data_IF_136307683106
#
_entry.id   IF_136307683106
#
_cell.length_a   1.000
_cell.length_b   1.000
_cell.length_c   1.000
_cell.angle_alpha   90.00
_cell.angle_beta   90.00
_cell.angle_gamma   90.00
#
_symmetry.space_group_name_H-M   'P 1'
#
loop_
_entity.id
_entity.type
_entity.pdbx_description
1 polymer ?
#
# COMPACT_ATOMS: atom_id res chain seq x y z
N UNK A 1 1.30 -2.49 -20.68
CA UNK A 1 1.82 -2.55 -19.61
C UNK A 1 1.33 -3.15 -18.60
N UNK A 2 1.96 -4.08 -17.83
CA UNK A 2 1.27 -4.92 -16.67
C UNK A 2 1.46 -4.19 -15.24
N UNK A 3 0.50 -4.42 -14.48
CA UNK A 3 0.84 -4.10 -13.08
C UNK A 3 1.21 -5.02 -12.17
N UNK A 4 1.90 -4.82 -11.27
CA UNK A 4 2.01 -5.95 -10.06
C UNK A 4 1.33 -5.59 -8.50
N UNK A 5 0.71 -6.11 -8.41
CA UNK A 5 0.10 -5.91 -7.02
C UNK A 5 0.24 -6.63 -5.94
N UNK A 6 1.50 -6.54 -5.38
CA UNK A 6 1.77 -7.04 -3.87
C UNK A 6 1.52 -6.94 -2.43
N UNK A 7 0.96 -8.25 -1.89
CA UNK A 7 0.14 -7.88 -0.70
C UNK A 7 1.01 -9.20 0.18
N UNK A 8 1.24 -8.05 1.56
CA UNK A 8 1.19 -8.89 2.88
C UNK A 8 0.20 -8.96 3.64
N UNK A 9 -0.44 -9.82 4.18
CA UNK A 9 -1.55 -9.90 5.34
C UNK A 9 -1.61 -10.69 6.43
N UNK A 10 -1.52 -9.64 7.09
CA UNK A 10 -1.68 -10.10 8.67
C UNK A 10 -3.09 -10.28 8.73
N UNK A 11 -3.34 -10.87 10.02
CA UNK A 11 -5.10 -11.09 11.11
C UNK A 11 -5.55 -9.81 11.20
N UNK A 12 -4.81 -8.29 11.12
CA UNK A 12 -5.56 -7.44 11.40
C UNK A 12 -4.78 -6.34 10.87
N UNK A 13 -3.70 -6.35 9.76
CA UNK A 13 -3.02 -5.56 8.99
C UNK A 13 -3.13 -6.19 7.62
N UNK A 14 -3.08 -5.56 6.17
CA UNK A 14 -2.80 -5.49 4.92
C UNK A 14 -1.78 -4.09 4.59
N UNK A 15 -0.46 -4.81 4.32
CA UNK A 15 0.32 -3.73 3.78
C UNK A 15 0.49 -4.29 2.15
N UNK A 16 0.78 -3.26 1.51
CA UNK A 16 0.64 -3.62 -0.15
C UNK A 16 1.61 -2.88 -0.46
N UNK A 17 1.72 -2.86 -2.22
CA UNK A 17 3.16 -2.20 -3.31
C UNK A 17 2.37 -2.46 -4.33
N UNK A 18 2.09 -1.43 -5.56
CA UNK A 18 1.61 -1.59 -6.75
C UNK A 18 2.63 -1.40 -7.60
N UNK A 19 3.38 -1.83 -8.25
CA UNK A 19 4.73 -1.77 -8.95
C UNK A 19 4.03 -1.42 -10.57
N UNK A 20 4.36 -0.78 -11.55
CA UNK A 20 4.39 -1.05 -12.88
C UNK A 20 5.75 -1.66 -13.20
N UNK A 21 5.09 -2.76 -14.50
CA UNK A 21 6.16 -3.85 -14.83
C UNK A 21 6.39 -3.87 -16.28
N UNK A 22 7.69 -3.57 -16.60
CA UNK A 22 8.04 -2.95 -17.66
C UNK A 22 9.53 -3.42 -17.80
N UNK A 23 10.60 -2.63 -18.08
CA UNK A 23 11.94 -3.28 -18.07
C UNK A 23 12.16 -3.32 -16.58
N UNK A 24 11.86 -2.75 -15.95
CA UNK A 24 11.71 -3.46 -14.76
C UNK A 24 10.64 -3.28 -13.67
N UNK A 25 10.56 -3.43 -12.41
CA UNK A 25 9.68 -2.75 -11.07
C UNK A 25 9.67 -1.29 -11.03
N UNK A 26 8.57 -0.33 -11.61
CA UNK A 26 8.55 0.95 -10.83
C UNK A 26 7.46 0.57 -9.66
N UNK A 27 8.22 1.54 -8.71
CA UNK A 27 7.10 1.32 -7.78
C UNK A 27 6.04 2.52 -8.32
N UNK A 28 4.65 2.31 -7.72
CA UNK A 28 3.73 3.68 -7.91
C UNK A 28 3.26 4.14 -6.80
N UNK A 29 3.04 3.00 -5.81
CA UNK A 29 2.39 3.24 -4.13
C UNK A 29 2.39 2.31 -3.42
N UNK A 30 3.00 2.24 -2.00
CA UNK A 30 2.96 1.57 -1.07
C UNK A 30 2.17 1.89 0.05
N UNK A 31 1.61 1.25 0.40
CA UNK A 31 0.10 1.63 2.01
C UNK A 31 0.19 0.68 3.04
N UNK A 32 -0.42 1.11 3.54
CA UNK A 32 -1.18 -0.15 4.57
C UNK A 32 -2.50 0.16 5.52
N UNK A 33 -3.26 -1.10 5.48
CA UNK A 33 -4.41 -0.82 6.52
C UNK A 33 -3.85 -1.66 7.75
N UNK A 34 -4.35 -0.53 8.74
CA UNK A 34 -3.95 -0.88 10.14
C UNK A 34 -5.07 -1.19 11.14
N UNK A 35 -5.15 -2.31 12.13
CA UNK A 35 -6.40 -2.12 13.27
C UNK A 35 -7.48 -2.32 12.67
N UNK A 36 -7.59 -3.26 11.32
CA UNK A 36 -8.75 -3.96 10.65
C UNK A 36 -9.55 -4.55 11.45
N UNK A 37 -11.22 -4.08 11.60
CA UNK A 37 -11.93 -4.97 12.83
C UNK A 37 -12.09 -4.55 13.85
N UNK A 38 -11.10 -3.87 14.60
CA UNK A 38 -11.01 -2.87 15.49
C UNK A 38 -11.09 -1.47 15.68
N UNK A 39 -11.21 -0.82 17.06
CA UNK A 39 -10.79 0.80 16.95
C UNK A 39 -9.53 1.52 16.56
N UNK A 40 -9.30 2.51 16.20
CA UNK A 40 -8.25 2.83 15.80
C UNK A 40 -7.53 2.49 14.12
N UNK A 41 -8.49 1.98 13.30
CA UNK A 41 -8.31 1.93 12.03
C UNK A 41 -7.37 2.72 11.40
N UNK A 42 -6.80 2.26 10.46
CA UNK A 42 -5.52 3.44 9.78
C UNK A 42 -5.26 3.12 8.37
N UNK A 43 -5.40 4.08 7.21
CA UNK A 43 -5.11 3.98 6.35
C UNK A 43 -4.26 4.95 5.59
N UNK A 44 -2.88 4.32 5.58
CA UNK A 44 -1.79 4.78 4.75
C UNK A 44 -1.43 4.54 3.37
N UNK A 45 -0.89 5.58 2.81
CA UNK A 45 -1.13 5.81 1.35
C UNK A 45 0.23 6.54 1.21
N UNK A 46 1.51 6.01 0.43
CA UNK A 46 2.81 6.92 -0.33
C UNK A 46 2.81 6.56 -1.66
N UNK A 47 2.99 7.65 -2.44
CA UNK A 47 3.12 7.36 -3.64
C UNK A 47 4.80 6.77 -4.32
N UNK A 48 4.74 6.47 -5.34
CA UNK A 48 6.60 5.71 -5.43
C UNK A 48 7.50 6.89 -4.94
N UNK A 49 7.33 8.29 -5.57
CA UNK A 49 8.50 9.36 -5.17
C UNK A 49 8.47 9.56 -3.44
N UNK A 50 7.66 8.99 -2.36
CA UNK A 50 7.69 9.41 -1.10
C UNK A 50 6.30 10.37 -0.63
N UNK A 51 6.11 10.66 -1.59
CA UNK A 51 4.75 11.62 -1.20
C UNK A 51 3.80 11.22 -0.20
N UNK A 52 3.19 11.57 0.77
CA UNK A 52 2.04 11.00 1.38
C UNK A 52 0.84 11.32 0.70
N UNK A 53 -0.18 10.64 0.51
CA UNK A 53 -1.40 10.60 0.14
C UNK A 53 -2.30 10.48 0.65
N UNK A 54 -2.22 10.17 1.43
CA UNK A 54 -3.06 9.37 2.58
C UNK A 54 -2.75 8.86 4.07
N UNK A 55 -3.71 9.69 4.97
CA UNK A 55 -3.15 9.09 6.28
C UNK A 55 -4.58 9.46 6.80
N UNK A 56 -5.53 8.39 7.40
CA UNK A 56 -6.99 8.59 7.86
C UNK A 56 -7.11 7.67 8.87
N UNK A 57 -7.45 8.03 10.07
CA UNK A 57 -7.39 7.58 11.01
C UNK A 57 -9.24 7.17 11.87
#
# INVERSE_FOLDING_TARGET
>A
MKRILALNTGSSSLKFSLYLAGEGEKLLYTGSLDCIGRDGGRFFLTSGGGNHLFDER
#
